data_IF_520565331629
#
_entry.id   IF_520565331629
#
_cell.length_a   1.000
_cell.length_b   1.000
_cell.length_c   1.000
_cell.angle_alpha   90.00
_cell.angle_beta   90.00
_cell.angle_gamma   90.00
#
_symmetry.space_group_name_H-M   'P 1'
#
loop_
_entity.id
_entity.type
_entity.pdbx_description
1 polymer ?
#
# COMPACT_ATOMS: atom_id res chain seq x y z
N UNK A 1 3.40 -5.95 -2.06
CA UNK A 1 2.50 -5.47 -1.32
C UNK A 1 1.30 -4.95 -2.25
N UNK A 2 0.38 -4.75 -2.22
CA UNK A 2 -0.85 -4.15 -2.43
C UNK A 2 -1.37 -2.96 -2.39
N UNK A 3 -1.36 -1.92 -3.42
CA UNK A 3 -1.84 -0.92 -3.32
C UNK A 3 -3.13 -0.63 -4.13
N UNK A 4 -4.06 -0.34 -3.76
CA UNK A 4 -5.46 -0.07 -4.13
C UNK A 4 -6.08 1.56 -4.21
N UNK A 5 -6.16 2.17 -4.92
CA UNK A 5 -6.78 3.50 -5.21
C UNK A 5 -8.58 3.79 -4.70
N UNK A 6 -8.70 4.69 -3.44
CA UNK A 6 -9.49 4.18 -2.89
C UNK A 6 -11.17 4.65 -3.96
N UNK A 7 -10.77 5.47 -5.29
CA UNK A 7 -11.95 5.51 -6.32
C UNK A 7 -12.19 3.68 -6.74
N UNK A 8 -10.96 2.49 -6.71
CA UNK A 8 -11.10 1.97 -6.81
C UNK A 8 -11.44 0.31 -6.13
N UNK A 9 -11.28 1.12 -4.82
CA UNK A 9 -11.54 0.77 -3.81
C UNK A 9 -13.36 0.82 -3.82
N UNK A 10 -13.63 1.72 -3.68
CA UNK A 10 -15.29 2.10 -3.95
C UNK A 10 -16.00 1.61 -4.78
N UNK A 11 -15.16 1.77 -6.36
CA UNK A 11 -16.01 0.28 -7.07
C UNK A 11 -15.91 -1.21 -6.79
N UNK A 12 -15.00 -1.32 -5.82
CA UNK A 12 -15.08 -3.02 -6.18
C UNK A 12 -16.09 -3.40 -4.89
N UNK A 13 -16.35 -2.40 -3.51
CA UNK A 13 -17.51 -2.29 -2.52
C UNK A 13 -18.98 -2.46 -3.58
N UNK A 14 -18.68 -0.87 -4.59
CA UNK A 14 -20.34 -1.69 -5.77
C UNK A 14 -20.43 -2.50 -6.19
N UNK A 15 -19.51 -3.47 -6.92
CA UNK A 15 -19.53 -4.57 -7.77
C UNK A 15 -20.06 -5.84 -6.79
N UNK A 16 -19.22 -5.35 -5.45
CA UNK A 16 -19.71 -6.83 -4.51
C UNK A 16 -20.90 -6.41 -4.07
N UNK A 17 -21.96 -5.40 -4.22
CA UNK A 17 -23.00 -5.12 -3.38
C UNK A 17 -24.33 -5.89 -4.60
N UNK A 18 -24.14 -6.31 -6.30
CA UNK A 18 -24.75 -6.88 -7.08
C UNK A 18 -24.24 -8.29 -6.93
N UNK A 19 -23.98 -8.85 -5.66
CA UNK A 19 -23.35 -10.88 -6.29
C UNK A 19 -24.37 -10.84 -5.01
N UNK A 20 -25.29 -12.31 -5.60
CA UNK A 20 -26.56 -12.61 -5.01
C UNK A 20 -26.43 -13.23 -3.98
N UNK A 21 -24.70 -13.59 -3.46
CA UNK A 21 -24.56 -13.69 -2.31
C UNK A 21 -23.15 -13.20 -1.78
N UNK A 22 -22.45 -13.05 -0.36
CA UNK A 22 -21.26 -12.57 -0.12
C UNK A 22 -20.06 -13.61 0.67
N UNK A 23 -19.26 -13.32 0.22
CA UNK A 23 -18.29 -14.62 1.00
C UNK A 23 -17.78 -13.81 2.04
N UNK A 24 -17.36 -14.74 3.34
CA UNK A 24 -17.14 -14.03 4.33
C UNK A 24 -15.85 -13.49 4.70
N UNK A 25 -14.95 -13.55 3.31
CA UNK A 25 -13.50 -13.02 3.04
C UNK A 25 -13.74 -12.47 1.60
N UNK A 26 -13.71 -11.22 1.55
CA UNK A 26 -13.59 -10.11 0.07
C UNK A 26 -12.39 -9.39 0.14
N UNK A 27 -11.11 -9.98 -0.35
CA UNK A 27 -9.97 -9.41 -0.94
C UNK A 27 -10.20 -8.72 -2.26
N UNK A 28 -9.61 -7.52 -2.20
CA UNK A 28 -9.62 -6.88 -4.02
C UNK A 28 -7.69 -6.49 -3.82
N UNK A 29 -7.06 -7.32 -4.93
CA UNK A 29 -5.74 -6.88 -5.16
C UNK A 29 -5.52 -5.67 -6.60
N UNK A 30 -5.11 -4.56 -5.81
CA UNK A 30 -4.67 -3.47 -6.99
C UNK A 30 -3.25 -3.82 -7.63
N UNK A 31 -2.84 -2.73 -7.72
CA UNK A 31 -1.67 -2.68 -8.12
C UNK A 31 -0.71 -3.45 -6.96
N UNK A 32 0.30 -4.58 -7.28
CA UNK A 32 1.09 -5.61 -6.92
C UNK A 32 2.60 -4.98 -7.07
N UNK A 33 3.55 -4.19 -6.04
CA UNK A 33 4.28 -3.95 -6.00
C UNK A 33 5.44 -3.93 -4.57
N UNK A 34 6.63 -3.79 -4.84
CA UNK A 34 7.37 -3.62 -3.96
C UNK A 34 7.91 -2.36 -3.58
N UNK A 35 7.58 -1.49 -2.22
CA UNK A 35 8.11 -0.20 -1.79
C UNK A 35 9.05 0.49 -2.82
N UNK A 36 10.21 -0.61 -2.94
CA UNK A 36 11.25 0.41 -3.68
C UNK A 36 10.45 0.22 -5.25
N UNK A 37 9.84 -0.58 -5.55
CA UNK A 37 9.38 0.36 -7.41
C UNK A 37 8.51 0.97 -7.28
N UNK A 38 7.61 1.24 -5.63
CA UNK A 38 6.54 2.36 -5.78
C UNK A 38 7.44 3.99 -5.63
N UNK A 39 8.84 3.39 -4.88
CA UNK A 39 9.61 4.73 -4.71
C UNK A 39 10.87 5.12 -6.05
N UNK A 40 10.96 4.34 -6.84
CA UNK A 40 11.42 4.30 -8.27
C UNK A 40 10.10 5.31 -9.11
N UNK A 41 8.55 4.87 -9.42
CA UNK A 41 7.91 5.68 -9.85
C UNK A 41 7.60 7.07 -9.45
N UNK A 42 7.66 6.97 -8.00
CA UNK A 42 7.63 8.29 -7.25
C UNK A 42 8.44 9.26 -7.79
N UNK A 43 9.80 8.91 -7.54
CA UNK A 43 10.79 10.00 -8.39
C UNK A 43 10.98 10.52 -9.55
N UNK A 44 10.21 9.49 -10.58
CA UNK A 44 10.33 9.67 -11.78
C UNK A 44 8.60 9.93 -12.27
N UNK A 45 7.92 10.26 -11.50
CA UNK A 45 6.73 11.49 -11.84
C UNK A 45 6.89 12.60 -11.06
N UNK A 46 8.22 13.14 -9.90
CA UNK A 46 8.30 14.08 -9.10
C UNK A 46 9.57 14.79 -10.08
N UNK A 47 10.50 14.03 -10.91
CA UNK A 47 11.27 14.41 -12.07
C UNK A 47 12.87 14.57 -11.28
N UNK A 48 12.23 14.29 -9.55
CA UNK A 48 13.67 14.12 -8.40
C UNK A 48 13.86 12.71 -7.57
N UNK A 49 15.15 12.98 -7.53
CA UNK A 49 15.77 11.59 -6.80
C UNK A 49 15.37 12.34 -4.97
N UNK A 50 14.99 11.28 -4.30
CA UNK A 50 14.52 11.47 -2.57
C UNK A 50 15.68 10.87 -1.98
N UNK A 51 15.86 11.48 -1.25
CA UNK A 51 16.60 11.02 0.38
C UNK A 51 16.51 9.80 1.33
N UNK A 52 16.80 8.81 0.91
CA UNK A 52 16.69 7.01 0.72
C UNK A 52 17.59 6.52 2.19
N UNK A 53 17.11 6.52 3.36
CA UNK A 53 17.33 5.71 4.16
C UNK A 53 16.48 3.81 4.30
N UNK A 54 17.21 3.15 4.84
CA UNK A 54 16.99 1.68 4.61
C UNK A 54 17.24 1.26 6.05
N UNK A 55 16.05 0.66 6.37
CA UNK A 55 15.99 0.31 8.16
C UNK A 55 15.52 -1.34 8.41
N UNK A 56 16.58 -2.24 8.97
CA UNK A 56 16.90 -3.32 8.44
C UNK A 56 15.76 -3.71 9.24
N UNK A 57 15.38 -4.86 9.06
CA UNK A 57 14.30 -6.01 10.30
C UNK A 57 14.63 -5.77 11.65
N UNK A 58 15.86 -5.73 11.87
CA UNK A 58 16.57 -6.01 13.17
C UNK A 58 16.42 -4.67 13.84
N UNK A 59 16.41 -3.24 13.11
CA UNK A 59 17.08 -2.17 13.62
C UNK A 59 15.03 -2.02 13.67
N UNK A 60 14.21 -2.26 13.03
CA UNK A 60 12.82 -2.13 13.63
C UNK A 60 12.41 -2.63 14.42
N UNK A 61 12.70 -3.93 14.50
CA UNK A 61 12.26 -4.86 15.94
C UNK A 61 12.43 -4.09 17.39
N UNK A 62 14.22 -3.72 17.29
CA UNK A 62 14.30 -2.76 18.38
C UNK A 62 13.89 -1.20 18.36
N UNK A 63 13.12 -0.74 17.42
CA UNK A 63 12.37 0.51 17.65
C UNK A 63 13.48 1.78 16.95
N UNK A 64 14.46 1.12 16.31
CA UNK A 64 15.74 2.09 15.74
C UNK A 64 14.96 2.33 14.19
N UNK A 65 14.09 3.39 14.14
CA UNK A 65 13.70 3.63 13.06
C UNK A 65 14.04 4.95 12.68
N UNK A 66 13.90 4.82 10.93
CA UNK A 66 13.63 6.06 10.34
C UNK A 66 12.51 7.19 10.69
N UNK A 67 12.31 8.13 10.85
CA UNK A 67 10.77 9.32 10.64
C UNK A 67 10.80 10.16 10.00
N UNK A 68 10.52 10.26 8.73
CA UNK A 68 10.75 11.25 7.31
C UNK A 68 10.10 12.32 8.21
N UNK A 69 10.23 13.74 7.76
CA UNK A 69 9.66 15.04 8.22
C UNK A 69 8.07 15.02 7.95
N UNK A 70 7.41 14.36 6.92
CA UNK A 70 6.10 14.19 6.60
C UNK A 70 5.41 13.92 7.33
N UNK A 71 5.90 12.15 7.98
CA UNK A 71 5.28 11.39 8.77
C UNK A 71 5.23 12.16 10.34
N UNK A 72 6.02 13.41 10.55
CA UNK A 72 6.16 14.00 11.94
C UNK A 72 4.94 15.22 11.58
N UNK A 73 4.91 15.62 10.53
CA UNK A 73 3.43 16.53 10.42
C UNK A 73 2.00 15.68 10.38
N UNK A 74 1.94 14.43 10.49
CA UNK A 74 1.01 13.88 10.37
C UNK A 74 0.76 13.51 11.61
N UNK A 75 1.79 12.88 12.89
CA UNK A 75 1.12 12.81 13.71
C UNK A 75 2.34 13.06 15.29
N UNK A 76 1.80 13.11 15.82
CA UNK A 76 2.65 13.53 16.77
C UNK A 76 4.11 12.27 16.51
N UNK A 77 5.09 12.89 17.74
CA UNK A 77 6.46 12.40 17.12
C UNK A 77 6.79 11.25 18.31
N UNK A 78 5.98 11.06 19.83
CA UNK A 78 5.83 9.73 19.99
C UNK A 78 5.46 8.48 19.30
N UNK A 79 4.36 8.45 18.15
CA UNK A 79 3.48 7.93 17.47
C UNK A 79 4.46 7.82 16.33
N UNK A 80 5.34 8.38 15.95
CA UNK A 80 5.53 8.28 14.49
C UNK A 80 6.40 7.08 14.09
N UNK A 81 7.53 6.49 15.04
CA UNK A 81 8.39 5.60 15.97
C UNK A 81 7.24 4.69 15.42
N UNK A 82 6.34 4.09 16.45
CA UNK A 82 5.65 3.07 16.76
C UNK A 82 4.84 2.33 15.40
N UNK A 83 4.34 3.69 14.47
CA UNK A 83 3.90 3.66 13.66
C UNK A 83 4.87 3.56 12.25
N UNK A 84 5.96 3.82 11.89
CA UNK A 84 6.54 3.72 11.29
C UNK A 84 7.09 1.85 11.12
N UNK A 85 7.30 1.79 12.46
CA UNK A 85 7.88 0.12 12.58
C UNK A 85 6.42 -0.82 12.75
N UNK A 86 5.23 -0.64 12.89
CA UNK A 86 4.77 -1.53 12.16
C UNK A 86 4.49 -1.62 11.00
N UNK A 87 4.49 -0.79 10.04
CA UNK A 87 4.33 -0.77 8.62
C UNK A 87 5.86 -1.48 7.78
N UNK A 88 6.94 -0.77 8.62
CA UNK A 88 7.92 -1.57 8.10
C UNK A 88 7.76 -3.38 8.25
N UNK A 89 7.78 -3.70 9.59
CA UNK A 89 7.79 -5.23 9.79
C UNK A 89 6.30 -5.68 8.94
N UNK A 90 5.18 -4.65 8.78
CA UNK A 90 4.28 -5.59 7.66
C UNK A 90 4.90 -5.88 6.16
N UNK A 91 5.37 -4.49 5.70
CA UNK A 91 6.26 -4.63 4.59
C UNK A 91 7.13 -5.88 4.30
N UNK A 92 7.92 -6.13 5.38
CA UNK A 92 9.40 -7.35 5.55
C UNK A 92 8.64 -8.78 5.54
N UNK A 93 7.56 -9.03 6.59
CA UNK A 93 6.82 -10.05 6.66
C UNK A 93 5.94 -10.68 5.78
N UNK A 94 5.60 -9.76 4.86
CA UNK A 94 4.46 -9.82 3.65
C UNK A 94 3.10 -9.89 4.25
N UNK A 95 2.79 -8.90 5.14
CA UNK A 95 1.38 -8.74 5.83
C UNK A 95 1.01 -7.90 5.03
N UNK A 96 1.31 -7.08 4.13
CA UNK A 96 0.65 -6.14 3.09
C UNK A 96 0.73 -6.96 1.56
N UNK A 97 0.94 -8.38 1.91
CA UNK A 97 1.02 -8.83 0.39
C UNK A 97 -0.16 -9.40 0.66
N UNK A 98 -1.39 -9.45 0.01
CA UNK A 98 -2.62 -10.05 0.13
C UNK A 98 -2.58 -11.35 -0.98
N UNK A 99 -3.19 -12.21 -0.20
CA UNK A 99 -3.37 -13.63 -1.08
C UNK A 99 -3.98 -13.45 -2.00
N UNK A 100 -3.46 -13.76 -3.29
CA UNK A 100 -3.78 -14.03 -4.74
C UNK A 100 -5.05 -14.70 -5.28
N UNK A 101 -5.42 -15.55 -4.51
CA UNK A 101 -6.26 -16.82 -4.43
C UNK A 101 -7.51 -16.42 -3.58
N UNK A 102 -7.56 -15.76 -2.77
CA UNK A 102 -8.70 -14.84 -2.05
C UNK A 102 -8.85 -13.83 -2.77
N UNK A 103 -8.91 -13.60 -3.71
CA UNK A 103 -8.77 -12.07 -3.98
C UNK A 103 -9.68 -12.06 -5.24
N UNK A 104 -10.64 -11.08 -5.11
CA UNK A 104 -12.19 -11.36 -6.73
C UNK A 104 -12.26 -10.31 -7.19
N UNK A 105 -11.10 -10.31 -7.86
CA UNK A 105 -10.36 -8.92 -8.93
C UNK A 105 -11.62 -9.47 -10.42
N UNK A 106 -12.36 -10.32 -10.29
CA UNK A 106 -13.32 -10.88 -11.20
C UNK A 106 -14.31 -10.51 -11.32
N UNK A 107 -14.99 -9.59 -10.01
CA UNK A 107 -15.83 -8.40 -9.76
C UNK A 107 -15.89 -7.88 -10.71
N UNK A 108 -14.55 -7.08 -10.93
CA UNK A 108 -14.23 -5.73 -11.41
C UNK A 108 -13.47 -6.13 -12.94
N UNK A 109 -13.99 -7.16 -13.67
CA UNK A 109 -13.91 -7.44 -14.70
C UNK A 109 -14.59 -6.79 -15.72
N UNK A 110 -14.88 -5.62 -15.98
CA UNK A 110 -15.36 -4.96 -17.04
C UNK A 110 -14.54 -3.11 -16.62
N UNK A 111 -13.94 -3.10 -15.58
CA UNK A 111 -13.16 -1.52 -14.69
C UNK A 111 -11.98 -2.44 -14.53
N UNK A 112 -10.75 -1.81 -14.92
CA UNK A 112 -9.41 -1.91 -14.59
C UNK A 112 -9.24 -1.24 -13.77
N UNK A 113 -8.27 -1.56 -12.59
CA UNK A 113 -8.07 -0.54 -11.56
C UNK A 113 -7.13 0.34 -11.93
N UNK A 114 -7.05 1.70 -10.74
CA UNK A 114 -6.21 2.28 -10.93
C UNK A 114 -4.57 2.06 -10.54
N UNK A 115 -3.87 2.34 -11.42
CA UNK A 115 -2.33 1.38 -11.33
C UNK A 115 -1.89 2.73 -10.28
N UNK A 116 -0.69 2.19 -9.53
CA UNK A 116 0.10 3.70 -9.19
C UNK A 116 0.69 4.53 -10.00
N UNK A 117 1.51 4.50 -11.12
CA UNK A 117 1.86 4.95 -12.01
C UNK A 117 0.94 6.26 -12.62
N UNK A 118 -0.39 5.77 -12.66
CA UNK A 118 -1.69 6.41 -13.36
C UNK A 118 -1.44 7.62 -12.16
N UNK A 119 -1.86 7.17 -10.75
CA UNK A 119 -2.24 7.89 -9.69
C UNK A 119 -1.03 8.84 -9.72
N UNK A 120 0.16 8.92 -9.74
CA UNK A 120 1.26 9.79 -9.38
C UNK A 120 1.34 10.96 -10.68
N UNK A 121 0.80 10.53 -11.69
CA UNK A 121 0.56 11.14 -12.80
C UNK A 121 -0.77 12.30 -13.24
N UNK A 122 -1.22 11.80 -12.21
CA UNK A 122 -2.53 12.38 -12.38
C UNK A 122 -2.82 14.43 -11.52
#
# INVERSE_FOLDING_TARGET
MVFTHSQTAAQFVLAMLDLPSWPKDCFFAGDRLTLNEFLVRAQQAEGTNFEVHYDSLVSLEVGEVTVTPGLMEWMPKDHCKSFAKIIGVSCLSGGLDLPTEKCRNDVLAHRSYIRVQAMLEA
#
